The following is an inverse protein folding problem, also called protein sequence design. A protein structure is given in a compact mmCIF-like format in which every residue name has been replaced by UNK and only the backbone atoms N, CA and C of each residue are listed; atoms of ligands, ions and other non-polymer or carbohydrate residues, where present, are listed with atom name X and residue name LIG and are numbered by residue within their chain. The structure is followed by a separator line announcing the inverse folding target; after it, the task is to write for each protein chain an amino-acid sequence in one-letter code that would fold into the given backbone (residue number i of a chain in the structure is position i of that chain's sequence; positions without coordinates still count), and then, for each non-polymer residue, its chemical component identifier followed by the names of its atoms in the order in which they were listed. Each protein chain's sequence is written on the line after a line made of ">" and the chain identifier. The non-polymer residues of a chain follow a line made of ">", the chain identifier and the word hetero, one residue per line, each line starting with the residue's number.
data_IF_875669862221
#
_entry.id   IF_875669862221
#
_cell.length_a   1.000
_cell.length_b   1.000
_cell.length_c   1.000
_cell.angle_alpha   90.00
_cell.angle_beta   90.00
_cell.angle_gamma   90.00
#
_symmetry.space_group_name_H-M   'P 1'
#
loop_
_entity.id
_entity.type
_entity.pdbx_description
1 polymer ?
#
# COMPACT_ATOMS: atom_id res chain seq x y z
N UNK A 1 -7.87 -5.08 -8.33
CA UNK A 1 -9.08 -4.25 -7.26
C UNK A 1 -8.30 -3.15 -6.85
N UNK A 2 -8.41 -1.69 -7.51
CA UNK A 2 -7.83 -0.29 -7.02
C UNK A 2 -8.25 -0.36 -5.02
N UNK A 3 -7.44 -0.45 -4.62
CA UNK A 3 -7.36 -0.06 -3.11
C UNK A 3 -7.97 1.40 -2.91
N UNK A 4 -9.70 1.40 -2.30
CA UNK A 4 -10.11 2.38 -1.63
C UNK A 4 -9.52 3.11 -0.29
N UNK A 5 -8.27 3.80 -0.13
CA UNK A 5 -7.68 4.23 0.99
C UNK A 5 -8.19 5.52 1.25
N UNK A 6 -8.30 5.68 2.59
CA UNK A 6 -8.79 7.13 2.93
C UNK A 6 -7.72 7.77 3.57
N UNK A 7 -7.40 9.38 3.34
CA UNK A 7 -7.08 10.45 3.06
C UNK A 7 -5.35 10.20 4.57
N UNK A 8 -5.98 9.57 5.43
CA UNK A 8 -5.45 9.32 6.54
C UNK A 8 -4.59 8.00 6.26
N UNK A 9 -5.25 7.25 5.60
CA UNK A 9 -3.96 5.65 5.40
C UNK A 9 -3.09 6.38 4.31
N UNK A 10 -3.19 6.98 3.33
CA UNK A 10 -2.01 7.38 2.11
C UNK A 10 -1.47 7.77 3.21
N UNK A 11 -1.63 8.93 3.49
CA UNK A 11 -1.00 10.37 4.62
C UNK A 11 0.05 9.24 5.40
N UNK A 12 -0.03 7.98 6.15
CA UNK A 12 0.80 7.17 6.83
C UNK A 12 1.02 6.15 6.00
N UNK A 13 1.67 6.25 4.93
CA UNK A 13 1.96 4.83 3.50
C UNK A 13 3.84 5.39 4.07
N UNK A 14 4.34 3.81 4.88
CA UNK A 14 5.24 3.93 4.78
C UNK A 14 5.98 3.57 3.52
N UNK A 15 6.82 4.70 2.95
CA UNK A 15 7.38 4.45 1.67
C UNK A 15 8.36 3.54 1.50
N UNK A 16 9.50 3.34 2.46
CA UNK A 16 10.49 2.75 2.68
C UNK A 16 10.30 1.15 3.03
N UNK A 17 9.27 1.52 3.32
CA UNK A 17 8.50 -0.42 3.23
C UNK A 17 7.37 -0.98 2.25
N UNK A 18 7.46 0.03 1.54
CA UNK A 18 6.55 -0.41 0.19
C UNK A 18 7.07 -0.75 -1.11
N UNK A 19 6.70 -2.19 -1.24
CA UNK A 19 7.24 -2.93 -2.66
C UNK A 19 6.43 -3.24 -3.38
N UNK A 20 6.93 -3.32 -4.72
CA UNK A 20 6.41 -3.51 -5.77
C UNK A 20 7.21 -5.29 -6.09
N UNK A 21 6.24 -6.45 -5.67
CA UNK A 21 6.84 -7.60 -6.02
C UNK A 21 6.79 -8.23 -7.77
N UNK A 22 7.48 -9.09 -7.57
CA UNK A 22 8.34 -9.68 -9.28
C UNK A 22 6.85 -10.02 -10.10
N UNK A 23 5.79 -10.25 -9.54
CA UNK A 23 4.30 -10.06 -9.81
C UNK A 23 3.35 -9.10 -10.56
N UNK A 24 4.31 -7.94 -9.76
CA UNK A 24 3.44 -6.52 -10.30
C UNK A 24 2.47 -6.18 -9.35
N UNK A 25 2.49 -6.74 -8.05
CA UNK A 25 1.93 -6.65 -6.98
C UNK A 25 2.14 -5.37 -6.08
N UNK A 26 1.40 -3.87 -6.07
CA UNK A 26 1.81 -3.10 -5.07
C UNK A 26 1.72 -3.86 -3.71
N UNK A 27 2.66 -3.63 -2.49
CA UNK A 27 2.39 -3.96 -1.34
C UNK A 27 2.54 -2.33 -0.83
N UNK A 28 1.27 -1.39 -0.39
CA UNK A 28 1.56 -0.42 0.68
C UNK A 28 1.38 -0.90 2.30
N UNK A 29 2.50 -0.18 3.07
CA UNK A 29 2.66 -0.22 4.11
C UNK A 29 2.06 0.86 5.21
N UNK A 30 0.88 0.74 5.50
CA UNK A 30 0.39 1.82 6.07
C UNK A 30 0.40 1.91 8.16
N UNK A 31 1.37 2.56 8.89
CA UNK A 31 0.97 2.48 9.80
C UNK A 31 -0.17 3.16 10.50
N UNK A 32 -0.78 2.00 11.28
CA UNK A 32 -1.51 2.59 12.14
C UNK A 32 -1.38 3.75 13.70
N UNK A 33 -2.06 5.10 13.54
CA UNK A 33 -1.55 5.77 14.68
C UNK A 33 -1.88 5.48 15.84
N UNK A 34 -3.32 4.61 16.27
CA UNK A 34 -3.50 4.29 17.82
C UNK A 34 -3.07 2.87 17.83
N UNK A 35 -3.33 1.59 16.99
CA UNK A 35 -3.02 0.71 17.34
C UNK A 35 -1.93 0.34 17.62
N UNK A 36 -1.78 -0.27 18.80
CA UNK A 36 -0.66 -1.13 19.66
C UNK A 36 -0.91 -2.24 19.71
N UNK A 37 0.23 -3.55 19.14
CA UNK A 37 -0.07 -4.87 19.88
C UNK A 37 0.96 -5.24 19.92
N UNK A 38 1.25 -5.63 20.94
CA UNK A 38 2.54 -5.57 22.49
C UNK A 38 3.80 -5.05 22.26
N UNK A 39 2.74 -3.25 22.27
CA UNK A 39 3.61 -2.32 22.26
C UNK A 39 4.61 -1.63 21.07
N UNK A 40 4.39 -2.38 19.79
CA UNK A 40 4.50 -1.98 18.39
C UNK A 40 3.72 -1.19 17.93
N UNK A 41 3.48 -0.14 16.78
CA UNK A 41 2.48 -0.21 16.11
C UNK A 41 1.82 -0.92 15.53
N UNK A 42 0.45 -1.39 14.90
CA UNK A 42 0.31 -2.11 14.00
C UNK A 42 0.42 -1.90 12.47
N UNK A 43 0.92 -2.31 11.73
CA UNK A 43 1.11 -1.99 10.11
C UNK A 43 -0.09 -2.78 9.55
N UNK A 44 -0.40 -2.16 8.65
CA UNK A 44 -1.72 -2.34 7.91
C UNK A 44 -1.33 -2.52 6.08
N UNK A 45 -1.07 -3.76 5.74
CA UNK A 45 -0.55 -3.94 4.39
C UNK A 45 -1.72 -3.81 3.38
N UNK A 46 -1.72 -3.14 2.31
CA UNK A 46 -2.67 -3.11 1.63
C UNK A 46 -2.03 -3.61 -0.09
N UNK A 47 -2.35 -4.26 -0.49
CA UNK A 47 -2.14 -5.10 -2.07
C UNK A 47 -2.88 -4.46 -2.84
N UNK A 48 -2.36 -3.94 -4.52
CA UNK A 48 -2.69 -3.22 -4.86
C UNK A 48 -2.11 -4.18 -6.69
N UNK A 49 -3.22 -4.68 -7.22
CA UNK A 49 -2.94 -5.71 -8.39
C UNK A 49 -2.76 -4.72 -9.43
N UNK A 50 -1.93 -5.32 -10.65
CA UNK A 50 -1.62 -4.54 -11.52
C UNK A 50 -3.10 -4.60 -12.63
N UNK A 51 -3.04 -3.44 -13.11
CA UNK A 51 -4.59 -3.15 -13.75
C UNK A 51 -3.62 -3.40 -15.37
N UNK A 52 -5.21 -4.02 -16.16
CA UNK A 52 -4.58 -5.06 -17.53
C UNK A 52 -4.62 -3.47 -18.15
N UNK A 53 -5.48 -2.43 -18.22
CA UNK A 53 -5.26 -1.93 -19.00
C UNK A 53 -3.65 -0.48 -18.59
N UNK A 54 -3.17 -0.46 -19.12
CA UNK A 54 -1.87 0.24 -18.82
C UNK A 54 -1.67 1.56 -18.06
N UNK A 55 -2.90 2.59 -18.63
CA UNK A 55 -3.05 4.11 -18.49
C UNK A 55 -3.84 3.99 -17.01
N UNK A 56 -4.18 2.83 -17.08
CA UNK A 56 -5.33 2.69 -15.66
C UNK A 56 -4.75 2.19 -14.50
N UNK A 57 -3.12 1.13 -15.27
CA UNK A 57 -2.67 0.78 -13.59
C UNK A 57 -1.80 1.79 -12.83
N UNK A 58 -2.03 1.65 -11.07
CA UNK A 58 -1.67 2.54 -10.20
C UNK A 58 -0.29 1.66 -10.28
N UNK A 59 0.20 0.49 -10.18
CA UNK A 59 1.65 -0.43 -9.84
C UNK A 59 2.50 0.28 -10.87
N UNK A 60 2.03 0.33 -12.30
CA UNK A 60 2.64 0.95 -12.76
C UNK A 60 3.03 2.28 -13.13
N UNK A 61 2.14 3.47 -12.68
CA UNK A 61 2.47 4.61 -12.39
C UNK A 61 3.37 4.70 -11.26
N UNK A 62 3.69 3.75 -10.41
CA UNK A 62 4.67 3.99 -8.74
C UNK A 62 6.00 3.48 -8.89
N UNK A 63 6.35 2.52 -10.20
CA UNK A 63 7.70 1.88 -10.09
C UNK A 63 7.93 2.99 -10.96
#
# INVERSE_FOLDING_TARGET
>A
MAGFLRPSDLERVDLDATVVSSDKVLSLNIVAPKEKRQGQRVTKVITIHPHTDPLLCPVAVFE
#
